data_IF_467746187287
#
_entry.id   IF_467746187287
#
_cell.length_a   1.000
_cell.length_b   1.000
_cell.length_c   1.000
_cell.angle_alpha   90.00
_cell.angle_beta   90.00
_cell.angle_gamma   90.00
#
_symmetry.space_group_name_H-M   'P 1'
#
loop_
_entity.id
_entity.type
_entity.pdbx_description
1 polymer ?
#
# COMPACT_ATOMS: atom_id res chain seq x y z
N UNK A 1 36.33 61.35 66.38
CA UNK A 1 35.41 60.28 66.68
C UNK A 1 34.05 60.87 65.55
N UNK A 2 34.04 60.38 64.07
CA UNK A 2 32.89 60.94 63.43
C UNK A 2 31.72 60.11 62.85
N UNK A 3 30.62 59.82 63.23
CA UNK A 3 29.56 59.14 62.45
C UNK A 3 27.74 59.82 62.53
N UNK A 4 27.12 59.39 61.71
CA UNK A 4 26.14 59.56 61.52
C UNK A 4 25.64 60.69 59.87
N UNK A 5 25.28 60.77 59.01
CA UNK A 5 24.35 59.99 58.81
C UNK A 5 23.95 59.54 57.56
N UNK A 6 22.98 58.85 56.66
CA UNK A 6 22.31 58.22 56.01
C UNK A 6 21.75 59.74 54.95
N UNK A 7 21.67 59.15 53.64
CA UNK A 7 20.26 58.78 52.68
C UNK A 7 20.78 58.29 51.18
N UNK A 8 19.36 57.23 51.41
CA UNK A 8 18.89 55.85 50.58
C UNK A 8 18.99 56.32 49.02
N UNK A 9 19.46 55.92 48.00
CA UNK A 9 18.83 55.77 46.84
C UNK A 9 18.39 54.72 46.30
N UNK A 10 17.33 54.38 45.64
CA UNK A 10 16.88 53.08 45.37
C UNK A 10 17.19 53.33 43.99
N UNK A 11 18.06 52.39 43.20
CA UNK A 11 17.66 51.56 42.13
C UNK A 11 17.02 50.41 41.46
N UNK A 12 15.94 50.42 41.07
CA UNK A 12 15.81 49.39 40.62
C UNK A 12 16.27 48.61 39.17
N UNK A 13 16.75 47.54 39.56
CA UNK A 13 17.62 46.51 38.87
C UNK A 13 16.22 46.17 38.23
N UNK A 14 16.07 46.44 36.68
CA UNK A 14 15.38 45.48 36.03
C UNK A 14 15.82 43.91 35.73
N UNK A 15 15.86 43.02 36.13
CA UNK A 15 16.36 41.17 35.33
C UNK A 15 15.46 41.01 34.30
N UNK A 16 16.32 40.96 33.17
CA UNK A 16 16.14 40.64 31.94
C UNK A 16 16.12 38.89 32.33
N UNK A 17 15.16 38.16 32.19
CA UNK A 17 15.56 36.73 32.01
C UNK A 17 16.10 36.03 30.31
N UNK A 18 16.85 35.76 30.67
CA UNK A 18 17.35 35.60 28.95
C UNK A 18 16.39 33.92 28.81
N UNK A 19 15.37 33.89 28.31
CA UNK A 19 15.34 32.37 27.91
C UNK A 19 15.68 31.84 26.26
N UNK A 20 16.50 31.07 26.64
CA UNK A 20 17.42 30.93 25.38
C UNK A 20 15.95 30.32 24.52
N UNK A 21 16.22 30.40 23.08
CA UNK A 21 15.65 30.12 22.06
C UNK A 21 16.51 28.70 22.02
N UNK A 22 15.23 27.85 21.95
CA UNK A 22 15.68 26.42 21.11
C UNK A 22 15.21 27.05 20.27
N UNK A 23 16.03 26.82 19.11
CA UNK A 23 15.90 26.89 17.59
C UNK A 23 15.15 25.07 17.30
N UNK A 24 14.41 24.69 16.76
CA UNK A 24 14.32 23.48 16.31
C UNK A 24 15.21 23.11 15.72
N UNK A 25 16.37 21.90 16.15
CA UNK A 25 16.88 21.61 15.11
C UNK A 25 16.58 20.57 13.96
N UNK A 26 17.14 21.60 12.52
CA UNK A 26 17.15 20.76 11.38
C UNK A 26 17.89 19.56 11.67
N UNK A 27 17.48 18.15 12.33
CA UNK A 27 18.08 17.12 12.04
C UNK A 27 18.45 16.88 10.37
N UNK A 28 19.91 16.74 10.03
CA UNK A 28 20.62 16.93 8.93
C UNK A 28 19.86 15.79 8.77
N UNK A 29 18.75 15.96 6.94
CA UNK A 29 18.83 14.43 6.63
C UNK A 29 19.97 13.89 6.28
N UNK A 30 20.26 11.95 6.73
CA UNK A 30 20.77 11.15 6.27
C UNK A 30 20.51 10.89 4.56
N UNK A 31 21.67 10.73 3.89
CA UNK A 31 21.19 10.65 2.11
C UNK A 31 21.70 8.73 2.41
N UNK A 32 20.36 8.39 2.04
CA UNK A 32 20.32 7.06 1.78
C UNK A 32 21.18 6.13 0.61
N UNK A 33 21.78 5.08 0.28
CA UNK A 33 22.06 4.97 -0.76
C UNK A 33 21.34 5.13 -1.89
N UNK A 34 21.54 5.04 -3.09
CA UNK A 34 20.93 5.74 -4.46
C UNK A 34 20.32 4.11 -4.96
N UNK A 35 18.73 4.69 -5.35
CA UNK A 35 17.91 3.25 -5.80
C UNK A 35 18.73 2.17 -6.55
N UNK A 36 18.73 1.23 -6.22
CA UNK A 36 18.87 0.36 -7.49
C UNK A 36 18.11 0.01 -8.22
N UNK A 37 18.29 -0.15 -9.64
CA UNK A 37 17.54 -0.18 -10.69
C UNK A 37 17.27 -1.92 -11.15
N UNK A 38 15.92 -2.42 -10.90
CA UNK A 38 15.67 -3.46 -11.41
C UNK A 38 15.18 -4.05 -12.72
N UNK A 39 15.50 -3.20 -13.50
CA UNK A 39 15.59 -3.11 -15.08
C UNK A 39 14.18 -3.19 -15.38
N UNK A 40 14.17 -3.89 -16.97
CA UNK A 40 13.12 -4.49 -17.46
C UNK A 40 13.62 -5.67 -18.43
N UNK A 41 11.96 -6.18 -19.22
CA UNK A 41 12.34 -7.11 -19.75
C UNK A 41 13.11 -6.81 -21.11
N UNK A 42 13.64 -7.74 -22.08
CA UNK A 42 14.17 -7.38 -22.93
C UNK A 42 12.90 -6.87 -24.09
N UNK A 43 13.51 -5.63 -24.57
CA UNK A 43 11.92 -5.07 -25.22
C UNK A 43 11.38 -3.94 -24.91
N UNK A 44 11.43 -3.85 -23.13
CA UNK A 44 10.17 -3.30 -22.40
C UNK A 44 11.22 -2.19 -21.92
N UNK A 45 10.50 -0.82 -21.65
CA UNK A 45 11.21 0.27 -21.28
C UNK A 45 10.49 0.95 -20.09
N UNK A 46 9.75 0.36 -19.40
CA UNK A 46 9.54 1.10 -17.92
C UNK A 46 8.81 -0.59 -17.09
N UNK A 47 9.25 -0.37 -15.74
CA UNK A 47 9.04 -1.68 -15.23
C UNK A 47 8.36 -1.33 -13.47
N UNK A 48 7.42 -2.17 -12.73
CA UNK A 48 7.07 -1.74 -11.84
C UNK A 48 6.80 -3.33 -10.73
N UNK A 49 6.98 -3.17 -9.73
CA UNK A 49 6.80 -4.45 -8.56
C UNK A 49 5.83 -4.10 -7.94
N UNK A 50 5.07 -4.77 -7.97
CA UNK A 50 3.54 -4.92 -6.87
C UNK A 50 3.49 -5.47 -5.63
N UNK A 51 4.52 -6.80 -5.52
CA UNK A 51 4.91 -7.21 -4.08
C UNK A 51 6.25 -7.84 -4.00
N UNK A 52 6.21 -7.94 -2.99
CA UNK A 52 8.21 -8.44 -2.04
C UNK A 52 7.79 -9.75 -1.33
N UNK A 53 8.35 -10.59 -1.03
CA UNK A 53 8.52 -11.66 0.33
C UNK A 53 9.91 -10.88 1.13
N UNK A 54 9.66 -12.26 2.18
CA UNK A 54 11.22 -11.64 3.14
C UNK A 54 12.18 -12.32 2.72
N UNK A 55 12.23 -13.02 1.74
CA UNK A 55 13.39 -13.47 0.83
C UNK A 55 14.32 -12.39 -0.10
N UNK A 56 12.82 -11.53 -0.38
CA UNK A 56 13.16 -10.53 -1.45
C UNK A 56 13.03 -10.93 -2.65
N UNK A 57 12.57 -11.77 -2.95
CA UNK A 57 11.97 -12.27 -4.61
C UNK A 57 10.94 -11.23 -4.46
N UNK A 58 10.90 -10.60 -5.37
CA UNK A 58 9.60 -9.42 -5.51
C UNK A 58 8.82 -10.44 -7.68
N UNK A 59 7.69 -9.75 -7.19
CA UNK A 59 6.62 -9.73 -8.74
C UNK A 59 6.23 -8.50 -9.19
N UNK A 60 5.90 -8.20 -10.53
CA UNK A 60 4.91 -7.15 -10.89
C UNK A 60 4.79 -7.05 -12.35
N UNK A 61 5.21 -6.34 -13.14
CA UNK A 61 5.21 -6.19 -14.45
C UNK A 61 6.11 -4.92 -15.12
N UNK A 62 6.45 -5.65 -16.35
CA UNK A 62 7.47 -4.84 -17.47
C UNK A 62 6.56 -4.45 -18.46
N UNK A 63 6.76 -2.95 -18.93
CA UNK A 63 5.40 -2.62 -20.49
C UNK A 63 6.82 -2.15 -21.67
N UNK A 64 6.27 -2.18 -22.74
CA UNK A 64 7.17 -1.18 -23.67
C UNK A 64 7.01 -0.08 -23.72
N UNK A 65 5.92 0.37 -23.32
CA UNK A 65 5.48 2.17 -23.78
C UNK A 65 4.91 2.87 -22.91
N UNK A 66 5.25 3.69 -22.26
CA UNK A 66 4.39 4.09 -21.16
C UNK A 66 3.05 4.44 -21.76
N UNK A 67 1.95 4.10 -20.40
CA UNK A 67 0.78 4.41 -20.69
C UNK A 67 -0.04 3.45 -21.60
N UNK A 68 0.75 2.39 -22.24
CA UNK A 68 0.35 1.22 -22.91
C UNK A 68 0.51 -0.24 -21.74
N UNK A 69 -1.10 -0.67 -22.41
CA UNK A 69 -1.68 -1.87 -21.16
C UNK A 69 -1.48 -2.65 -22.03
N UNK A 70 0.05 -2.78 -21.80
CA UNK A 70 0.75 -4.47 -22.21
C UNK A 70 1.92 -4.89 -21.27
N UNK A 71 1.00 -5.61 -19.97
CA UNK A 71 2.04 -5.88 -19.69
C UNK A 71 2.28 -7.01 -19.69
N UNK A 72 3.59 -7.51 -19.25
CA UNK A 72 4.20 -8.70 -19.30
C UNK A 72 4.84 -9.16 -17.87
N UNK A 73 4.25 -10.20 -17.43
CA UNK A 73 4.51 -10.37 -15.72
C UNK A 73 5.89 -10.63 -15.65
N UNK A 74 6.56 -10.40 -14.24
CA UNK A 74 8.21 -10.09 -14.35
C UNK A 74 8.18 -10.46 -13.23
N UNK A 75 9.68 -11.31 -12.32
CA UNK A 75 10.09 -11.67 -11.46
C UNK A 75 11.58 -11.50 -10.81
N UNK A 76 11.39 -10.33 -10.27
CA UNK A 76 12.88 -10.43 -9.68
C UNK A 76 13.84 -11.21 -8.70
N UNK A 77 14.52 -11.65 -8.59
CA UNK A 77 15.28 -12.41 -7.34
C UNK A 77 15.99 -11.34 -6.30
N UNK A 78 16.72 -11.79 -4.70
CA UNK A 78 16.61 -10.94 -4.30
C UNK A 78 18.20 -9.67 -4.28
N UNK A 79 18.86 -10.50 -5.68
CA UNK A 79 20.14 -9.99 -6.49
C UNK A 79 19.38 -8.53 -7.24
N UNK A 80 18.12 -8.56 -7.72
CA UNK A 80 17.37 -7.71 -8.72
C UNK A 80 17.43 -8.27 -10.27
N UNK A 81 17.37 -9.66 -9.93
CA UNK A 81 17.56 -10.15 -11.31
C UNK A 81 16.24 -10.59 -11.98
N UNK A 82 16.47 -9.82 -13.45
CA UNK A 82 14.76 -9.79 -13.71
C UNK A 82 14.54 -11.19 -14.90
N UNK A 83 13.66 -11.67 -14.34
CA UNK A 83 13.10 -13.09 -15.42
C UNK A 83 11.14 -13.10 -15.72
N UNK A 84 11.14 -13.07 -16.69
CA UNK A 84 9.63 -13.12 -17.10
C UNK A 84 8.85 -14.18 -17.12
N UNK A 85 7.69 -13.84 -16.45
CA UNK A 85 6.67 -15.35 -16.08
C UNK A 85 6.04 -15.43 -17.29
N UNK A 86 5.81 -16.41 -17.46
CA UNK A 86 5.40 -16.55 -18.96
C UNK A 86 3.68 -16.43 -19.06
N UNK A 87 2.90 -16.07 -19.95
CA UNK A 87 1.56 -16.22 -20.16
C UNK A 87 0.51 -17.59 -20.66
N UNK A 88 -0.10 -17.16 -21.11
CA UNK A 88 -1.27 -18.34 -20.99
C UNK A 88 -1.26 -18.43 -22.87
N UNK A 89 -0.44 -18.00 -23.27
CA UNK A 89 -0.76 -17.91 -24.89
C UNK A 89 -0.57 -16.51 -25.69
N UNK A 90 -1.59 -15.70 -25.10
CA UNK A 90 -1.86 -14.04 -24.99
C UNK A 90 -0.75 -13.48 -24.57
N UNK A 91 -0.71 -11.95 -25.01
CA UNK A 91 -0.08 -10.84 -24.98
C UNK A 91 0.12 -10.57 -23.72
N UNK A 92 -0.97 -10.37 -22.94
CA UNK A 92 -0.51 -9.77 -21.69
C UNK A 92 -0.85 -10.73 -20.19
N UNK A 93 -0.18 -10.47 -19.21
CA UNK A 93 -0.09 -11.14 -17.99
C UNK A 93 0.20 -9.93 -16.96
N UNK A 94 0.15 -9.95 -15.80
CA UNK A 94 0.62 -9.77 -14.58
C UNK A 94 0.63 -9.65 -13.39
N UNK A 95 1.51 -10.01 -12.67
CA UNK A 95 1.69 -10.54 -11.21
C UNK A 95 1.52 -9.18 -10.33
N UNK A 96 0.57 -10.29 -9.50
CA UNK A 96 0.12 -9.23 -8.06
C UNK A 96 0.95 -9.74 -6.67
N UNK A 97 1.00 -11.21 -6.21
CA UNK A 97 1.08 -11.14 -5.10
C UNK A 97 2.34 -12.51 -5.81
N UNK A 98 3.19 -12.79 -4.17
CA UNK A 98 4.12 -13.50 -4.38
C UNK A 98 4.14 -14.13 -2.86
N UNK A 99 4.18 -15.63 -2.36
CA UNK A 99 4.27 -16.05 -1.10
C UNK A 99 5.73 -16.53 -0.92
N UNK A 100 6.30 -16.79 0.52
CA UNK A 100 7.19 -17.26 1.01
C UNK A 100 7.92 -18.21 0.22
N UNK A 101 7.16 -18.87 -0.30
CA UNK A 101 8.00 -20.13 -1.68
C UNK A 101 8.38 -19.62 -3.06
N UNK A 102 7.89 -18.48 -2.98
CA UNK A 102 8.00 -17.88 -4.14
C UNK A 102 7.58 -18.24 -5.43
N UNK A 103 5.97 -18.71 -4.73
CA UNK A 103 5.05 -18.91 -5.91
C UNK A 103 4.11 -17.19 -6.04
N UNK A 104 4.45 -16.80 -7.26
CA UNK A 104 3.78 -16.22 -7.73
C UNK A 104 1.77 -16.40 -7.78
N UNK A 105 0.94 -15.44 -7.83
CA UNK A 105 0.03 -15.30 -8.30
C UNK A 105 -0.58 -13.91 -9.24
N UNK A 106 -1.58 -14.35 -9.89
CA UNK A 106 -1.95 -12.66 -11.04
C UNK A 106 -2.71 -12.90 -11.82
N UNK A 107 -2.49 -12.49 -13.19
CA UNK A 107 -3.56 -12.67 -14.10
C UNK A 107 -2.80 -12.78 -15.26
N UNK A 108 -3.85 -14.03 -16.70
CA UNK A 108 -2.23 -14.09 -17.93
C UNK A 108 -3.58 -14.29 -18.72
N UNK A 109 -3.73 -13.75 -20.34
CA UNK A 109 -4.48 -13.56 -21.30
C UNK A 109 -4.20 -15.36 -21.63
N UNK A 110 -4.65 -15.83 -22.23
CA UNK A 110 -5.06 -17.09 -23.04
C UNK A 110 -4.93 -16.71 -24.08
N UNK A 111 -5.55 -15.81 -24.44
CA UNK A 111 -5.72 -15.41 -26.18
C UNK A 111 -6.41 -13.57 -25.90
N UNK A 112 -6.58 -13.29 -27.11
CA UNK A 112 -7.14 -11.80 -27.46
C UNK A 112 -8.45 -10.97 -26.33
N UNK A 113 -9.38 -12.44 -25.95
CA UNK A 113 -10.73 -11.88 -25.70
C UNK A 113 -10.75 -12.89 -24.34
N UNK A 114 -9.83 -13.76 -23.44
CA UNK A 114 -9.96 -14.52 -22.61
C UNK A 114 -9.03 -14.28 -21.37
N UNK A 115 -8.98 -13.87 -20.41
CA UNK A 115 -8.22 -13.55 -18.64
C UNK A 115 -8.37 -14.29 -18.15
N UNK A 116 -7.19 -15.22 -17.61
CA UNK A 116 -7.37 -16.27 -16.55
C UNK A 116 -6.65 -15.90 -15.24
N UNK A 117 -7.18 -15.86 -13.96
CA UNK A 117 -6.08 -16.09 -13.41
C UNK A 117 -5.04 -17.13 -13.46
N UNK A 118 -4.06 -16.86 -12.94
CA UNK A 118 -2.81 -17.87 -12.92
C UNK A 118 -1.88 -18.04 -11.46
N UNK A 119 -1.33 -18.99 -11.61
CA UNK A 119 -0.34 -19.35 -10.57
C UNK A 119 1.10 -19.48 -11.24
N UNK A 120 2.12 -18.88 -11.13
CA UNK A 120 3.25 -19.28 -11.30
C UNK A 120 4.00 -19.98 -10.39
N UNK A 121 4.60 -20.87 -10.31
CA UNK A 121 5.91 -21.93 -9.66
C UNK A 121 7.15 -21.20 -9.40
N UNK A 122 7.83 -21.45 -8.50
CA UNK A 122 8.94 -20.66 -8.48
C UNK A 122 10.09 -21.04 -9.90
N UNK A 123 10.26 -21.74 -10.19
CA UNK A 123 10.36 -22.11 -11.77
C UNK A 123 9.87 -21.85 -12.76
N UNK A 124 9.11 -20.86 -12.71
CA UNK A 124 8.23 -20.37 -13.74
C UNK A 124 7.07 -20.99 -14.47
N UNK A 125 6.85 -22.28 -14.33
CA UNK A 125 5.98 -22.78 -14.55
C UNK A 125 4.45 -21.81 -14.31
N UNK A 126 3.78 -21.73 -15.24
CA UNK A 126 2.39 -20.96 -15.47
C UNK A 126 1.18 -22.07 -15.14
N UNK A 127 0.24 -22.11 -14.21
CA UNK A 127 -0.94 -22.46 -14.10
C UNK A 127 -2.07 -21.75 -14.04
N UNK A 128 -3.43 -21.84 -15.44
CA UNK A 128 -4.16 -21.71 -14.97
C UNK A 128 -5.16 -22.00 -14.23
N UNK A 129 -6.01 -21.31 -12.73
CA UNK A 129 -6.87 -21.52 -12.20
C UNK A 129 -8.26 -21.51 -12.35
N UNK A 130 -9.20 -22.59 -11.98
CA UNK A 130 -10.40 -22.87 -12.61
C UNK A 130 -11.45 -21.29 -12.71
N UNK A 131 -12.02 -20.90 -13.41
CA UNK A 131 -12.79 -19.97 -13.62
C UNK A 131 -14.20 -20.78 -12.40
N UNK A 132 -15.10 -19.66 -11.83
CA UNK A 132 -16.48 -20.32 -11.24
C UNK A 132 -17.05 -21.29 -12.48
N UNK A 133 -17.69 -22.41 -12.03
CA UNK A 133 -18.72 -22.54 -13.19
C UNK A 133 -20.01 -21.61 -13.73
N UNK A 134 -19.74 -21.80 -15.14
CA UNK A 134 -20.50 -20.89 -16.48
C UNK A 134 -19.82 -19.72 -16.43
N UNK A 135 -18.79 -19.60 -15.60
CA UNK A 135 -17.62 -18.05 -16.04
C UNK A 135 -16.52 -18.06 -17.07
N UNK A 136 -16.00 -17.37 -17.64
CA UNK A 136 -14.79 -16.98 -18.34
C UNK A 136 -13.70 -16.33 -18.07
N UNK A 137 -13.96 -15.42 -16.92
CA UNK A 137 -13.14 -14.58 -16.50
C UNK A 137 -12.45 -14.66 -15.23
N UNK A 138 -11.47 -14.51 -14.53
CA UNK A 138 -11.25 -13.88 -13.31
C UNK A 138 -9.84 -13.57 -13.44
N UNK A 139 -9.59 -13.21 -11.75
CA UNK A 139 -8.18 -12.41 -11.44
C UNK A 139 -7.79 -13.20 -10.16
N UNK A 140 -6.57 -13.39 -10.16
CA UNK A 140 -5.92 -13.80 -8.72
C UNK A 140 -5.34 -11.94 -8.13
N UNK A 141 -5.65 -11.82 -6.85
CA UNK A 141 -4.98 -10.94 -6.00
C UNK A 141 -3.88 -11.11 -4.88
N UNK A 142 -3.86 -11.91 -4.17
CA UNK A 142 -3.08 -12.51 -3.15
C UNK A 142 -3.35 -13.77 -3.18
N UNK A 143 -2.08 -14.35 -1.86
CA UNK A 143 -1.76 -15.47 -1.62
C UNK A 143 -1.28 -15.96 -0.14
N UNK A 144 -1.84 -16.98 0.14
CA UNK A 144 -0.96 -17.43 1.19
C UNK A 144 0.27 -18.22 1.05
N UNK A 145 1.04 -18.42 2.68
CA UNK A 145 1.73 -19.22 2.12
C UNK A 145 1.33 -20.64 2.30
N UNK A 146 0.24 -20.99 2.71
CA UNK A 146 -0.77 -22.25 2.69
C UNK A 146 -1.22 -22.28 1.20
N UNK A 147 -0.81 -21.67 0.12
CA UNK A 147 -1.41 -21.53 -1.16
C UNK A 147 -2.75 -21.06 -1.37
N UNK A 148 -3.63 -20.93 -0.42
CA UNK A 148 -5.07 -20.11 -0.60
C UNK A 148 -4.66 -19.01 -1.49
N UNK A 149 -5.71 -18.87 -2.47
CA UNK A 149 -5.58 -17.97 -3.00
C UNK A 149 -6.90 -16.94 -3.26
N UNK A 150 -7.23 -15.96 -2.95
CA UNK A 150 -8.14 -14.64 -3.57
C UNK A 150 -8.23 -14.17 -4.82
N UNK A 151 -9.07 -13.67 -5.36
CA UNK A 151 -9.53 -12.29 -6.22
C UNK A 151 -10.77 -12.14 -6.47
N UNK A 152 -11.23 -12.31 -8.17
CA UNK A 152 -12.54 -12.23 -8.58
C UNK A 152 -12.35 -12.83 -9.50
N UNK A 153 -13.85 -13.44 -10.09
CA UNK A 153 -14.17 -13.92 -11.10
C UNK A 153 -15.32 -13.86 -11.37
N UNK A 154 -16.23 -14.08 -13.27
CA UNK A 154 -16.97 -13.81 -13.48
C UNK A 154 -18.27 -15.33 -12.60
N UNK A 155 -19.07 -14.75 -12.74
CA UNK A 155 -20.00 -16.14 -12.19
C UNK A 155 -21.14 -16.05 -13.29
N UNK A 156 -22.11 -17.23 -13.22
CA UNK A 156 -23.13 -17.71 -14.81
C UNK A 156 -23.92 -16.97 -14.71
N UNK A 157 -24.34 -15.84 -13.55
CA UNK A 157 -24.95 -14.75 -13.79
C UNK A 157 -24.88 -13.44 -14.66
N UNK A 158 -23.17 -13.54 -14.82
CA UNK A 158 -22.71 -12.43 -15.66
C UNK A 158 -22.09 -11.20 -14.70
N UNK A 159 -21.58 -11.93 -13.44
CA UNK A 159 -21.77 -10.94 -12.20
C UNK A 159 -20.27 -10.87 -12.16
N UNK A 160 -19.61 -10.20 -11.27
CA UNK A 160 -18.45 -10.48 -10.49
C UNK A 160 -18.34 -10.34 -9.37
N UNK A 161 -18.06 -11.98 -8.69
CA UNK A 161 -17.72 -12.25 -7.40
C UNK A 161 -16.83 -12.52 -6.79
N UNK A 162 -16.28 -12.30 -5.64
CA UNK A 162 -15.13 -12.74 -4.98
C UNK A 162 -15.32 -13.53 -5.14
N UNK A 163 -13.81 -14.45 -5.28
CA UNK A 163 -13.49 -16.14 -5.39
C UNK A 163 -12.33 -16.66 -4.49
N UNK A 164 -12.88 -17.52 -4.18
CA UNK A 164 -10.93 -18.08 -3.54
C UNK A 164 -11.10 -19.82 -4.21
N UNK A 165 -9.47 -19.73 -4.00
CA UNK A 165 -8.97 -20.86 -4.61
C UNK A 165 -8.52 -21.70 -4.06
N UNK A 166 -8.67 -22.88 -3.64
CA UNK A 166 -8.15 -24.14 -2.54
C UNK A 166 -6.93 -24.26 -2.78
N UNK A 167 -5.87 -24.85 -1.84
CA UNK A 167 -4.63 -25.82 -2.22
C UNK A 167 -4.92 -26.93 -2.74
N UNK A 168 -6.34 -27.00 -3.01
CA UNK A 168 -6.83 -28.52 -3.78
C UNK A 168 -6.66 -28.30 -5.31
N UNK A 169 -7.02 -26.85 -5.17
CA UNK A 169 -7.63 -26.23 -7.11
C UNK A 169 -8.95 -26.15 -6.66
N UNK A 170 -9.82 -26.42 -5.83
CA UNK A 170 -10.69 -26.07 -5.71
C UNK A 170 -11.38 -24.73 -5.83
N UNK A 171 -12.04 -24.23 -6.84
CA UNK A 171 -12.72 -22.80 -6.42
C UNK A 171 -14.15 -22.81 -6.41
N UNK A 172 -14.23 -21.55 -5.33
CA UNK A 172 -15.22 -21.24 -4.30
C UNK A 172 -15.49 -19.64 -4.59
N UNK A 173 -16.70 -20.14 -4.69
CA UNK A 173 -17.49 -18.63 -5.06
C UNK A 173 -17.93 -18.20 -3.64
N UNK A 174 -17.45 -16.38 -3.26
CA UNK A 174 -17.72 -16.17 -1.88
C UNK A 174 -18.65 -15.13 -2.48
N UNK A 175 -19.42 -14.83 -3.59
CA UNK A 175 -20.01 -13.92 -4.17
C UNK A 175 -20.04 -12.81 -3.87
N UNK A 176 -20.93 -11.89 -3.37
CA UNK A 176 -21.02 -10.24 -2.95
C UNK A 176 -22.53 -9.79 -2.66
N UNK A 177 -22.13 -8.82 -2.24
CA UNK A 177 -23.70 -7.95 -1.31
C UNK A 177 -24.90 -8.11 -2.02
N UNK A 178 -25.92 -8.56 -1.57
CA UNK A 178 -27.17 -8.96 -2.28
C UNK A 178 -27.77 -7.57 -3.07
N UNK A 179 -28.25 -7.88 -4.68
CA UNK A 179 -28.71 -7.06 -5.64
C UNK A 179 -27.36 -6.61 -6.32
N UNK A 180 -26.42 -6.68 -5.89
CA UNK A 180 -24.97 -6.08 -5.83
C UNK A 180 -24.74 -6.66 -7.43
N UNK A 181 -23.48 -5.78 -8.36
CA UNK A 181 -23.15 -6.66 -9.51
C UNK A 181 -21.70 -6.66 -9.36
N UNK A 182 -21.38 -6.04 -8.50
CA UNK A 182 -19.31 -6.33 -8.03
C UNK A 182 -18.82 -6.93 -6.65
N UNK A 183 -18.18 -8.05 -6.81
CA UNK A 183 -17.09 -7.99 -5.84
C UNK A 183 -15.98 -8.32 -5.83
N UNK A 184 -14.80 -8.61 -4.85
CA UNK A 184 -13.18 -8.70 -5.66
C UNK A 184 -12.93 -8.67 -4.17
N UNK A 185 -12.33 -9.98 -3.84
CA UNK A 185 -11.32 -10.03 -2.52
C UNK A 185 -10.22 -9.46 -2.71
N UNK A 186 -9.64 -8.93 -2.15
CA UNK A 186 -8.13 -8.42 -2.07
C UNK A 186 -7.13 -8.90 -1.47
N UNK A 187 -7.53 -9.20 -0.16
CA UNK A 187 -6.37 -9.59 0.61
C UNK A 187 -7.06 -10.94 1.41
N UNK A 188 -6.13 -11.65 2.22
CA UNK A 188 -6.38 -12.91 3.19
C UNK A 188 -5.64 -13.21 4.38
N UNK A 189 -6.27 -12.91 5.34
CA UNK A 189 -5.33 -13.34 6.43
C UNK A 189 -4.29 -14.66 5.85
N UNK A 190 -3.05 -14.91 6.86
CA UNK A 190 -1.65 -15.40 6.67
C UNK A 190 -2.72 -16.73 7.13
N UNK A 191 -3.41 -17.05 8.15
CA UNK A 191 -4.07 -18.24 8.51
C UNK A 191 -5.20 -18.74 7.58
N UNK A 192 -5.54 -17.67 6.65
CA UNK A 192 -6.45 -18.14 5.48
C UNK A 192 -7.68 -17.78 6.32
N UNK A 193 -8.07 -17.37 7.28
CA UNK A 193 -9.46 -17.20 7.72
C UNK A 193 -10.51 -16.60 7.39
N UNK A 194 -9.72 -15.01 7.00
CA UNK A 194 -10.12 -13.77 7.11
C UNK A 194 -10.15 -13.32 6.21
N UNK A 195 -10.93 -12.73 4.81
CA UNK A 195 -10.99 -12.60 3.62
C UNK A 195 -11.58 -10.82 3.46
N UNK A 196 -10.97 -10.18 2.66
CA UNK A 196 -11.49 -8.92 2.47
C UNK A 196 -11.61 -7.78 1.23
N UNK A 197 -11.72 -6.99 1.65
CA UNK A 197 -11.90 -6.73 -0.15
C UNK A 197 -13.21 -5.36 -0.05
N UNK A 198 -13.54 -5.30 -1.46
CA UNK A 198 -14.97 -4.50 -1.81
C UNK A 198 -15.66 -5.21 -2.42
N UNK A 199 -17.13 -4.99 -2.09
CA UNK A 199 -18.29 -4.67 -2.46
C UNK A 199 -19.53 -3.70 -3.26
N UNK A 200 -20.10 -3.71 -4.51
CA UNK A 200 -20.98 -2.95 -4.59
C UNK A 200 -22.81 -3.47 -4.09
N UNK A 201 -23.49 -2.79 -3.84
CA UNK A 201 -24.74 -2.85 -3.57
C UNK A 201 -26.08 -2.67 -4.39
N UNK A 202 -27.22 -2.84 -4.23
CA UNK A 202 -27.79 -2.84 -5.56
C UNK A 202 -27.87 -1.39 -6.62
N UNK A 203 -27.47 -0.09 -5.70
CA UNK A 203 -27.80 0.94 -6.55
C UNK A 203 -25.79 1.20 -7.05
N UNK A 204 -25.25 0.07 -7.17
CA UNK A 204 -24.17 -0.15 -7.49
C UNK A 204 -22.47 0.83 -6.32
N UNK A 205 -23.13 1.35 -5.15
CA UNK A 205 -21.71 1.85 -4.45
C UNK A 205 -21.66 0.73 -3.48
N UNK A 206 -20.30 1.19 -3.65
CA UNK A 206 -18.95 0.38 -3.49
C UNK A 206 -19.09 0.54 -1.54
N UNK A 207 -18.70 -0.65 -0.87
CA UNK A 207 -18.73 -0.75 0.60
C UNK A 207 -17.60 -1.49 0.98
N UNK A 208 -16.66 -1.61 1.79
CA UNK A 208 -15.81 -2.09 2.45
C UNK A 208 -16.49 -3.57 3.10
N UNK A 209 -16.14 -4.66 3.06
CA UNK A 209 -16.43 -5.83 2.99
C UNK A 209 -15.56 -6.98 3.67
N UNK A 210 -15.72 -8.11 4.34
CA UNK A 210 -15.22 -9.07 5.17
C UNK A 210 -16.21 -10.50 4.43
N UNK A 211 -15.42 -11.59 4.16
CA UNK A 211 -15.65 -13.05 3.90
C UNK A 211 -15.55 -13.92 4.77
N UNK A 212 -15.77 -14.57 5.42
CA UNK A 212 -15.39 -15.85 6.29
C UNK A 212 -15.25 -17.04 5.57
N UNK A 213 -14.63 -18.25 6.08
CA UNK A 213 -14.47 -19.40 5.09
C UNK A 213 -15.52 -20.20 4.40
N UNK A 214 -16.76 -19.97 5.21
CA UNK A 214 -17.89 -20.31 4.79
C UNK A 214 -18.53 -19.81 3.50
N UNK A 215 -17.58 -18.47 2.87
CA UNK A 215 -18.65 -17.18 2.23
C UNK A 215 -19.38 -16.28 2.69
N UNK A 216 -19.49 -16.29 3.86
CA UNK A 216 -20.84 -15.93 4.06
C UNK A 216 -20.21 -14.03 4.17
N UNK A 217 -20.29 -12.64 3.82
CA UNK A 217 -19.87 -11.87 3.45
C UNK A 217 -20.91 -10.96 4.50
N UNK A 218 -19.88 -9.57 5.23
CA UNK A 218 -19.98 -8.89 6.14
C UNK A 218 -20.42 -7.67 5.49
N UNK A 219 -20.67 -6.33 5.72
CA UNK A 219 -20.92 -5.32 5.32
C UNK A 219 -20.06 -4.14 6.12
N UNK A 220 -19.17 -3.97 6.45
CA UNK A 220 -18.51 -3.55 7.23
C UNK A 220 -18.75 -1.49 7.29
N UNK A 221 -19.05 -1.58 6.17
CA UNK A 221 -19.59 0.27 6.22
C UNK A 221 -20.90 0.63 6.02
N UNK A 222 -21.99 -0.34 6.71
CA UNK A 222 -23.56 -0.19 6.67
C UNK A 222 -23.89 1.58 6.53
N UNK A 223 -24.51 2.06 5.77
CA UNK A 223 -24.69 3.03 5.91
C UNK A 223 -24.05 3.88 5.83
N UNK A 224 -22.82 3.88 4.95
CA UNK A 224 -21.51 4.65 4.43
C UNK A 224 -20.95 4.06 3.12
N UNK A 225 -21.98 3.93 2.25
CA UNK A 225 -21.53 3.86 0.83
C UNK A 225 -20.65 4.55 0.00
N UNK A 226 -19.49 4.24 -0.87
CA UNK A 226 -18.53 5.09 -1.06
C UNK A 226 -17.18 5.26 -0.17
N UNK A 227 -17.39 4.06 0.76
CA UNK A 227 -16.04 3.58 1.22
C UNK A 227 -15.11 2.91 0.32
N UNK A 228 -13.76 3.24 0.75
CA UNK A 228 -12.38 2.41 0.00
C UNK A 228 -11.93 1.60 0.98
N UNK A 229 -11.57 0.70 0.59
CA UNK A 229 -10.25 -0.04 1.77
C UNK A 229 -8.90 -0.21 1.17
N UNK A 230 -8.02 0.67 1.71
CA UNK A 230 -6.56 0.45 1.25
C UNK A 230 -5.83 -0.54 1.25
N UNK A 231 -6.06 -1.10 2.87
CA UNK A 231 -4.77 -2.14 3.01
C UNK A 231 -5.12 -2.92 4.56
N UNK A 232 -5.07 -4.51 4.74
CA UNK A 232 -5.63 -5.01 5.72
C UNK A 232 -4.22 -5.79 6.25
N UNK A 233 -3.87 -6.00 7.69
CA UNK A 233 -2.80 -6.57 8.32
C UNK A 233 -3.23 -8.20 8.40
N UNK A 234 -2.45 -8.83 9.12
CA UNK A 234 -2.39 -10.16 9.29
C UNK A 234 -3.50 -10.58 10.52
N UNK A 235 -3.86 -9.56 11.05
CA UNK A 235 -5.24 -9.48 12.28
C UNK A 235 -6.32 -9.37 11.27
N UNK A 236 -6.14 -8.80 10.30
CA UNK A 236 -7.64 -8.39 9.86
C UNK A 236 -7.92 -7.49 10.07
N UNK A 237 -7.50 -6.18 10.54
CA UNK A 237 -7.39 -5.09 10.39
C UNK A 237 -7.06 -4.59 9.37
N UNK A 238 -8.47 -3.51 8.46
CA UNK A 238 -8.58 -2.68 7.30
C UNK A 238 -8.10 -1.22 7.05
N UNK A 239 -7.64 -0.68 6.91
CA UNK A 239 -7.91 0.65 6.65
C UNK A 239 -8.22 1.14 5.43
N UNK A 240 -8.52 2.40 5.05
CA UNK A 240 -9.04 3.14 3.82
C UNK A 240 -9.37 4.35 3.90
N UNK A 241 -10.68 4.79 3.29
CA UNK A 241 -10.94 5.98 3.18
C UNK A 241 -12.66 5.60 3.45
N UNK A 242 -14.09 6.36 4.26
CA UNK A 242 -15.14 6.62 4.21
C UNK A 242 -15.62 7.96 4.11
N UNK A 243 -16.58 8.13 3.07
CA UNK A 243 -17.15 9.52 2.75
C UNK A 243 -17.75 9.95 4.15
N UNK A 244 -17.33 11.45 4.82
CA UNK A 244 -17.84 12.48 5.82
C UNK A 244 -17.87 13.67 5.20
N UNK A 245 -19.10 14.04 5.55
CA UNK A 245 -19.71 15.66 4.68
C UNK A 245 -19.25 16.10 3.27
N UNK A 246 -19.01 14.71 2.58
CA UNK A 246 -18.85 15.09 0.97
C UNK A 246 -17.31 14.80 1.11
N UNK A 247 -16.22 14.40 1.80
CA UNK A 247 -15.16 14.62 1.36
C UNK A 247 -14.62 12.84 1.91
N UNK A 248 -13.87 12.14 1.17
CA UNK A 248 -13.31 11.49 1.95
C UNK A 248 -12.36 11.57 3.19
N UNK A 249 -12.34 10.55 4.42
CA UNK A 249 -11.88 10.67 5.49
C UNK A 249 -10.95 8.75 6.06
N UNK A 250 -9.81 9.47 6.67
CA UNK A 250 -9.53 7.94 6.64
C UNK A 250 -9.98 7.31 8.22
N UNK A 251 -10.18 5.79 7.73
CA UNK A 251 -11.09 4.98 8.45
C UNK A 251 -10.08 4.17 9.19
N UNK A 252 -10.54 3.40 9.94
CA UNK A 252 -9.75 1.70 9.95
C UNK A 252 -11.70 1.05 10.80
N UNK A 253 -11.09 -0.40 10.08
CA UNK A 253 -12.38 -1.27 10.59
C UNK A 253 -12.02 -2.27 11.48
N UNK A 254 -12.61 -2.70 12.10
CA UNK A 254 -11.74 -3.92 13.07
C UNK A 254 -12.32 -5.25 12.82
N UNK A 255 -11.64 -6.43 13.63
CA UNK A 255 -12.24 -7.47 13.40
C UNK A 255 -13.60 -7.77 13.18
N UNK A 256 -13.97 -7.09 14.87
CA UNK A 256 -14.92 -7.16 15.17
C UNK A 256 -16.22 -6.24 14.16
N UNK A 257 -16.19 -5.49 13.44
CA UNK A 257 -16.57 -5.04 12.57
C UNK A 257 -16.81 -3.90 13.46
N UNK A 258 -16.07 -2.70 14.06
CA UNK A 258 -16.05 -1.35 14.81
C UNK A 258 -14.90 -0.69 13.68
N UNK A 259 -15.71 0.09 13.39
CA UNK A 259 -15.72 1.51 12.72
C UNK A 259 -15.09 2.89 13.60
N UNK A 260 -13.60 2.95 13.08
CA UNK A 260 -13.42 4.21 14.05
C UNK A 260 -12.43 5.15 12.53
N UNK A 261 -12.65 6.43 13.29
CA UNK A 261 -12.16 7.22 12.47
C UNK A 261 -10.95 7.51 12.58
N UNK A 262 -9.64 7.62 12.10
CA UNK A 262 -8.24 8.28 11.97
C UNK A 262 -8.60 10.03 12.32
N UNK A 263 -7.68 10.65 13.14
CA UNK A 263 -7.81 11.88 13.53
C UNK A 263 -7.36 12.51 11.92
N UNK A 264 -8.07 13.37 11.96
CA UNK A 264 -7.77 14.49 10.88
C UNK A 264 -8.58 15.73 10.87
N UNK A 265 -8.01 16.73 11.70
CA UNK A 265 -8.77 17.90 11.88
C UNK A 265 -9.18 19.22 10.46
N UNK A 266 -8.34 18.99 9.60
CA UNK A 266 -8.86 19.53 8.41
C UNK A 266 -10.00 19.17 7.74
N UNK A 267 -10.86 20.23 6.25
CA UNK A 267 -11.86 19.89 6.22
C UNK A 267 -11.50 19.00 4.67
N UNK A 268 -10.24 18.76 3.79
CA UNK A 268 -9.74 18.41 2.44
C UNK A 268 -9.91 16.79 3.01
N UNK A 269 -9.99 16.33 1.36
CA UNK A 269 -10.25 15.10 1.54
C UNK A 269 -8.50 14.61 1.96
N UNK A 270 -8.53 13.35 3.02
CA UNK A 270 -7.62 12.55 3.66
C UNK A 270 -7.62 10.73 3.37
N UNK A 271 -6.78 9.86 3.05
CA UNK A 271 -6.79 8.45 3.03
C UNK A 271 -5.52 7.92 3.95
N UNK A 272 -5.90 6.85 4.56
CA UNK A 272 -5.26 6.06 5.64
C UNK A 272 -4.95 4.69 4.08
N UNK A 273 -3.47 4.56 3.81
CA UNK A 273 -3.25 3.94 2.71
C UNK A 273 -2.45 2.26 3.33
N UNK A 274 -1.99 2.36 4.59
CA UNK A 274 -1.43 1.18 5.03
C UNK A 274 -2.01 1.14 6.39
N UNK A 275 -1.52 0.17 6.61
CA UNK A 275 -1.43 -0.35 8.30
C UNK A 275 -0.56 -1.64 8.72
N UNK A 276 0.19 -1.66 9.63
CA UNK A 276 1.05 -2.41 10.49
C UNK A 276 -0.11 -3.22 11.13
N UNK A 277 1.14 -4.29 11.80
CA UNK A 277 -0.02 -5.50 12.74
C UNK A 277 0.20 -5.14 13.96
N UNK A 278 0.67 -3.98 14.30
CA UNK A 278 0.42 -3.19 15.44
C UNK A 278 -0.73 -2.30 15.70
N UNK A 279 -1.33 -2.25 14.53
CA UNK A 279 -2.48 -1.31 14.10
C UNK A 279 -1.95 0.17 14.48
N UNK A 280 -1.04 0.43 13.72
CA UNK A 280 -0.78 1.84 13.28
C UNK A 280 -0.91 2.15 11.26
N UNK A 281 -1.30 3.12 11.35
CA UNK A 281 -1.47 2.93 10.11
C UNK A 281 -0.76 4.62 9.28
N UNK A 282 -0.57 4.28 7.63
CA UNK A 282 0.18 5.59 7.23
C UNK A 282 -0.89 5.71 6.02
N UNK A 283 -0.64 7.44 5.39
CA UNK A 283 -1.21 7.95 4.72
C UNK A 283 -1.09 9.20 4.55
N UNK A 284 -1.78 9.96 4.32
CA UNK A 284 -2.22 11.28 3.97
C UNK A 284 -2.98 12.11 3.58
N UNK A 285 -3.10 13.24 3.74
CA UNK A 285 -4.23 14.25 2.44
C UNK A 285 -4.22 15.71 2.54
N UNK A 286 -4.88 16.39 2.52
CA UNK A 286 -4.90 18.02 2.48
C UNK A 286 -4.47 18.38 3.95
N UNK A 287 -3.34 19.15 4.43
CA UNK A 287 -3.01 19.28 5.56
C UNK A 287 -2.90 21.02 5.68
N UNK A 288 -2.51 21.69 4.99
CA UNK A 288 -1.92 23.41 5.35
C UNK A 288 -2.07 23.89 3.55
N UNK A 289 -2.93 24.70 3.26
CA UNK A 289 -2.90 25.34 1.80
C UNK A 289 -3.36 24.96 1.11
N UNK A 290 -3.85 23.50 1.08
CA UNK A 290 -3.92 22.35 -0.03
C UNK A 290 -3.12 21.75 -0.59
N UNK A 291 -1.80 21.42 0.39
CA UNK A 291 -0.80 20.65 0.09
C UNK A 291 -1.00 19.43 0.72
N UNK A 292 -0.94 18.47 -0.11
CA UNK A 292 -0.92 17.04 0.20
C UNK A 292 0.04 16.34 1.70
N UNK A 293 0.13 15.85 2.89
CA UNK A 293 0.98 15.43 3.62
C UNK A 293 1.16 14.56 4.45
N UNK A 294 2.22 13.84 4.45
CA UNK A 294 2.68 12.42 4.84
C UNK A 294 2.13 12.53 6.41
N UNK A 295 1.04 11.18 6.72
CA UNK A 295 0.64 11.61 8.39
C UNK A 295 1.19 10.12 8.68
N UNK A 296 1.28 9.64 10.23
CA UNK A 296 0.71 8.60 10.86
C UNK A 296 -0.10 9.15 11.93
N UNK A 297 -0.96 7.55 11.82
CA UNK A 297 -1.48 7.17 12.78
C UNK A 297 -1.32 5.85 13.94
N UNK A 298 -1.43 6.38 15.61
CA UNK A 298 -1.54 5.05 15.95
C UNK A 298 -2.29 4.22 16.12
N UNK A 299 -2.65 2.98 17.18
CA UNK A 299 -3.83 2.42 17.27
C UNK A 299 -4.87 3.02 17.81
N UNK A 300 -4.96 3.92 18.38
CA UNK A 300 -5.72 4.80 18.91
C UNK A 300 -6.47 5.91 17.89
N UNK A 301 -5.56 6.06 17.07
CA UNK A 301 -6.31 6.66 16.29
C UNK A 301 -5.65 8.21 15.94
N UNK A 302 -4.64 8.49 17.17
CA UNK A 302 -4.00 9.85 17.07
C UNK A 302 -3.31 10.05 16.02
N UNK A 303 -3.09 11.08 15.71
CA UNK A 303 -2.18 11.56 14.46
C UNK A 303 -0.94 12.44 14.34
N UNK A 304 0.07 11.64 14.14
CA UNK A 304 1.16 12.25 13.76
C UNK A 304 1.71 13.18 12.58
N UNK A 305 1.77 14.65 12.30
CA UNK A 305 2.29 14.77 10.92
C UNK A 305 3.61 14.22 10.48
N UNK A 306 3.87 13.47 9.58
CA UNK A 306 5.74 13.22 9.60
C UNK A 306 6.37 14.35 8.41
N UNK A 307 5.41 15.18 8.10
CA UNK A 307 5.94 16.41 6.84
C UNK A 307 4.76 17.69 6.74
N UNK A 308 5.09 18.70 6.33
CA UNK A 308 4.59 20.06 6.10
C UNK A 308 5.00 20.10 4.35
N UNK A 309 5.97 18.99 4.19
CA UNK A 309 6.06 19.85 2.50
C UNK A 309 4.65 18.41 2.20
N UNK A 310 5.08 18.82 0.37
CA UNK A 310 3.93 17.76 -0.20
C UNK A 310 3.94 16.16 -0.40
N UNK A 311 3.64 15.28 -0.05
CA UNK A 311 3.32 14.02 0.67
C UNK A 311 2.43 13.34 0.93
N UNK A 312 2.89 11.75 0.75
CA UNK A 312 1.83 10.83 1.44
C UNK A 312 2.75 9.60 1.92
N UNK A 313 2.50 9.05 2.81
CA UNK A 313 2.48 7.40 3.24
C UNK A 313 1.82 6.74 2.18
N UNK A 314 2.61 5.76 1.89
CA UNK A 314 2.20 4.65 0.98
C UNK A 314 2.37 2.89 2.08
N UNK A 315 3.01 3.00 2.57
CA UNK A 315 3.67 1.92 3.95
C UNK A 315 4.16 2.27 4.69
N UNK A 316 3.65 1.10 5.98
CA UNK A 316 4.45 0.98 7.41
C UNK A 316 5.03 -0.12 7.89
N UNK A 317 6.00 -0.21 8.13
CA UNK A 317 6.51 -1.66 8.73
C UNK A 317 6.32 -1.86 9.86
N UNK A 318 6.61 -2.76 10.62
CA UNK A 318 6.06 -3.37 11.78
C UNK A 318 6.79 -2.42 13.43
N UNK A 319 7.81 -2.02 12.82
CA UNK A 319 8.55 -0.85 13.78
C UNK A 319 7.75 0.60 13.79
N UNK A 320 7.00 0.80 12.50
CA UNK A 320 6.51 2.08 12.60
C UNK A 320 6.60 2.67 11.35
N UNK A 321 8.01 2.44 11.12
CA UNK A 321 8.86 3.26 9.72
C UNK A 321 7.88 3.33 8.31
N UNK A 322 7.72 4.44 8.11
CA UNK A 322 6.68 4.88 7.27
C UNK A 322 7.68 5.17 6.29
N UNK A 323 6.91 4.61 4.81
CA UNK A 323 7.81 4.93 3.47
C UNK A 323 6.80 5.69 2.50
N UNK A 324 7.26 6.47 1.24
CA UNK A 324 6.04 6.96 0.75
C UNK A 324 7.37 8.25 -0.26
N UNK A 325 6.70 9.42 -0.30
CA UNK A 325 7.19 10.25 -1.33
C UNK A 325 6.57 11.41 -0.69
N UNK A 326 7.95 12.68 -0.77
CA UNK A 326 7.74 13.68 -0.46
C UNK A 326 8.22 14.34 -1.24
N UNK A 327 8.03 15.61 -1.82
CA UNK A 327 8.06 16.60 -2.83
C UNK A 327 9.02 15.67 -4.31
N UNK A 328 8.00 14.94 -4.17
CA UNK A 328 8.16 13.82 -5.32
C UNK A 328 9.52 13.13 -5.44
N UNK A 329 9.84 13.17 -4.46
CA UNK A 329 11.26 11.93 -4.03
C UNK A 329 10.81 11.08 -2.99
N UNK A 330 11.06 9.57 -3.11
CA UNK A 330 11.03 8.92 -2.33
C UNK A 330 11.86 8.68 -0.81
N UNK A 331 10.96 8.68 0.07
CA UNK A 331 11.46 9.40 1.39
C UNK A 331 10.60 8.24 2.64
N UNK A 332 11.45 8.14 3.68
CA UNK A 332 11.43 7.10 4.13
C UNK A 332 11.23 7.89 6.00
N UNK A 333 10.48 7.69 7.30
CA UNK A 333 10.09 8.23 8.46
C UNK A 333 10.34 7.34 8.79
N UNK A 334 11.49 7.46 10.11
CA UNK A 334 11.08 6.45 11.04
C UNK A 334 10.02 6.48 12.20
N UNK A 335 10.41 5.29 12.94
CA UNK A 335 9.17 5.77 13.87
C UNK A 335 8.57 6.95 15.08
N UNK A 336 10.27 7.62 15.38
CA UNK A 336 10.20 9.12 15.79
C UNK A 336 10.12 9.70 14.92
N UNK A 337 9.61 9.73 13.65
CA UNK A 337 9.30 10.84 12.85
C UNK A 337 10.83 11.49 11.89
N UNK A 338 12.16 10.50 12.05
CA UNK A 338 12.99 11.40 11.56
C UNK A 338 13.33 10.53 9.93
N UNK A 339 13.60 11.59 9.13
CA UNK A 339 13.21 11.50 7.82
C UNK A 339 14.56 12.07 7.27
N UNK A 340 14.56 10.80 6.34
CA UNK A 340 15.90 9.92 5.64
C UNK A 340 15.15 10.35 3.73
N UNK A 341 16.19 10.92 3.24
CA UNK A 341 15.34 11.06 1.64
C UNK A 341 16.28 9.72 0.66
N UNK A 342 15.80 8.66 0.08
CA UNK A 342 16.05 7.72 -0.81
C UNK A 342 16.21 8.21 -1.94
N UNK A 343 16.22 9.27 -2.63
CA UNK A 343 16.86 9.36 -4.01
C UNK A 343 15.78 8.98 -4.82
N UNK A 344 16.49 9.25 -5.94
CA UNK A 344 16.12 8.96 -7.75
C UNK A 344 17.40 8.08 -8.19
N UNK A 345 16.88 7.21 -9.75
CA UNK A 345 18.04 6.76 -10.43
C UNK A 345 18.67 7.43 -10.99
N UNK A 346 19.89 7.24 -11.41
CA UNK A 346 20.93 8.83 -12.00
C UNK A 346 20.27 9.74 -13.06
N UNK A 347 20.25 10.69 -13.29
CA UNK A 347 19.62 11.85 -13.95
C UNK A 347 17.85 11.52 -13.91
N UNK A 348 17.28 11.21 -13.07
CA UNK A 348 15.83 11.13 -12.56
C UNK A 348 15.53 12.40 -11.71
N UNK A 349 14.10 12.88 -11.44
CA UNK A 349 13.69 13.69 -11.10
C UNK A 349 12.58 13.25 -10.11
N UNK A 350 11.61 12.35 -10.10
CA UNK A 350 11.04 11.58 -9.94
C UNK A 350 11.10 10.07 -8.99
N UNK A 351 10.93 9.44 -7.63
CA UNK A 351 10.89 8.41 -7.23
C UNK A 351 9.51 8.33 -6.42
N UNK A 352 9.51 7.21 -6.05
CA UNK A 352 8.32 7.06 -4.80
C UNK A 352 8.59 5.30 -3.84
N UNK A 353 8.52 5.94 -3.13
CA UNK A 353 8.95 4.32 -2.45
C UNK A 353 7.55 3.52 -1.82
N UNK A 354 7.25 2.38 -2.47
CA UNK A 354 5.24 1.93 -2.35
C UNK A 354 5.41 0.83 -1.27
N UNK A 355 6.20 0.00 -1.28
CA UNK A 355 6.39 -0.76 -0.06
C UNK A 355 7.64 -1.09 1.08
N UNK A 356 7.62 -1.28 2.40
CA UNK A 356 8.37 -1.83 2.91
C UNK A 356 8.46 -3.23 3.36
N UNK A 357 9.36 -3.80 3.66
CA UNK A 357 9.74 -5.08 3.89
C UNK A 357 9.35 -4.97 5.62
N UNK A 358 9.35 -6.58 6.66
CA UNK A 358 10.02 -6.22 7.66
C UNK A 358 11.27 -6.21 8.28
N UNK A 359 12.10 -6.87 7.17
CA UNK A 359 13.44 -6.27 7.18
C UNK A 359 13.94 -4.71 6.72
N UNK A 360 13.31 -4.17 6.44
CA UNK A 360 14.31 -2.79 5.65
C UNK A 360 14.08 -2.35 4.91
N UNK A 361 13.85 -3.44 3.94
CA UNK A 361 13.63 -3.43 2.47
C UNK A 361 13.13 -2.46 1.75
N UNK A 362 13.25 -1.20 0.94
CA UNK A 362 12.08 -1.01 0.27
C UNK A 362 12.21 -0.83 -1.34
N UNK A 363 10.88 -1.52 -1.61
CA UNK A 363 10.46 -1.15 -3.53
C UNK A 363 9.56 -0.15 -3.65
N UNK A 364 9.94 -0.01 -4.66
CA UNK A 364 8.68 1.11 -5.22
C UNK A 364 9.50 1.43 -6.97
N UNK A 365 9.16 2.70 -7.45
CA UNK A 365 9.73 3.27 -8.56
C UNK A 365 10.42 4.59 -8.87
N UNK A 366 12.02 4.50 -9.74
CA UNK A 366 12.13 5.72 -10.15
C UNK A 366 12.42 6.35 -11.26
N UNK A 367 12.19 7.24 -12.13
CA UNK A 367 12.48 7.94 -13.38
C UNK A 367 14.16 7.42 -12.94
N UNK A 368 14.69 7.48 -14.67
CA UNK A 368 15.82 7.49 -14.92
C UNK A 368 16.43 8.76 -15.93
N UNK A 369 17.23 9.20 -16.18
CA UNK A 369 17.86 10.32 -17.53
C UNK A 369 16.83 10.16 -18.79
N UNK A 370 16.35 9.41 -19.22
CA UNK A 370 15.73 9.60 -20.17
C UNK A 370 13.60 9.69 -20.09
N UNK A 371 13.81 9.94 -18.70
CA UNK A 371 12.06 10.24 -18.38
C UNK A 371 11.45 8.61 -17.77
N UNK A 372 11.73 7.22 -18.08
CA UNK A 372 11.80 6.43 -18.02
C UNK A 372 11.20 5.97 -16.79
N UNK A 373 10.46 5.14 -16.37
CA UNK A 373 10.27 5.08 -14.96
C UNK A 373 10.66 3.35 -14.55
N UNK A 374 11.08 3.34 -13.71
CA UNK A 374 11.82 1.57 -13.46
C UNK A 374 11.20 1.01 -11.95
N UNK A 375 11.28 -0.35 -12.03
CA UNK A 375 10.80 -0.83 -10.66
C UNK A 375 12.40 -0.58 -9.98
N UNK A 376 12.12 -0.12 -8.83
CA UNK A 376 13.60 0.27 -7.98
C UNK A 376 13.54 -0.78 -6.37
N UNK A 377 14.66 -0.47 -5.75
CA UNK A 377 14.63 -0.85 -4.69
C UNK A 377 15.72 -0.78 -3.53
N UNK A 378 15.80 0.01 -2.66
CA UNK A 378 16.71 0.42 -1.43
C UNK A 378 16.79 -0.19 -0.59
N UNK A 379 17.96 -1.09 -0.75
CA UNK A 379 18.60 -2.80 0.30
C UNK A 379 18.19 -1.69 2.02
N UNK A 380 18.11 -2.35 3.03
CA UNK A 380 18.02 -1.88 4.06
C UNK A 380 19.50 -1.29 4.45
N UNK A 381 19.26 -0.70 5.19
CA UNK A 381 20.51 0.76 5.58
C UNK A 381 20.83 0.65 6.73
#
# INVERSE_FOLDING_TARGET
MKLERSRRVLALGASLVVLPLMLPGLAAAGVATAPIDLGTLPGDQYSQVNAVNDDGVMVGSSTPLEGQIKYHAAKWDALGRISALPSLGGEQSKATDVNSAGVAVGWADKDFSNQAAVKWSPDGTVTALPYLPGGDYATANAITDGGVIVGAGRAADGKIHAVRWNPDGQVVDLGGLPGGSYANADWITPDGRTIAGTASDSAGRNHVVRWNLAGAITDLSPGNPYSTPEDMNDFGVIVGSAELNGNPKPVRWELDGRMTWLEYPESGPAWANAVNDAGAAAGGGYLVFGTESPVKWDQAGTRTTLSTQRGLGYDIDREGTVVGLENNIATKWDSAGTRTVLGTLPGGTYSVADHITANGTIVGLSDNENGRTHAVYWPAG
#
